data_IF_204088740840
#
_entry.id   IF_204088740840
#
_cell.length_a   1.000
_cell.length_b   1.000
_cell.length_c   1.000
_cell.angle_alpha   90.00
_cell.angle_beta   90.00
_cell.angle_gamma   90.00
#
_symmetry.space_group_name_H-M   'P 1'
#
loop_
_entity.id
_entity.type
_entity.pdbx_description
1 polymer ?
#
# COMPACT_ATOMS: atom_id res chain seq x y z
N UNK A 1 13.72 -2.14 -14.28
CA UNK A 1 13.27 -1.14 -14.76
C UNK A 1 12.36 -0.20 -13.15
N UNK A 2 12.86 -1.32 -12.06
CA UNK A 2 12.20 -1.47 -11.11
C UNK A 2 13.41 -0.61 -10.21
N UNK A 3 14.52 -0.93 -10.02
CA UNK A 3 15.75 -0.39 -9.46
C UNK A 3 16.27 1.14 -9.57
N UNK A 4 15.60 1.29 -10.65
CA UNK A 4 15.81 3.47 -11.24
C UNK A 4 15.06 4.19 -10.14
N UNK A 5 13.66 3.74 -9.98
CA UNK A 5 12.99 4.63 -9.38
C UNK A 5 13.41 4.40 -7.95
N UNK A 6 13.32 3.55 -6.97
CA UNK A 6 13.96 3.27 -5.92
C UNK A 6 15.07 3.80 -5.42
N UNK A 7 15.90 4.72 -6.24
CA UNK A 7 16.88 5.62 -6.27
C UNK A 7 17.27 6.96 -6.03
N UNK A 8 15.71 7.55 -6.25
CA UNK A 8 15.58 8.90 -6.33
C UNK A 8 15.37 9.11 -5.22
N UNK A 9 16.07 10.03 -4.72
CA UNK A 9 15.57 11.24 -3.30
C UNK A 9 15.03 12.00 -2.69
N UNK A 10 13.79 12.03 -3.85
CA UNK A 10 13.09 13.13 -3.19
C UNK A 10 11.96 11.94 -2.94
N UNK A 11 11.56 10.48 -3.89
CA UNK A 11 10.67 9.94 -3.14
C UNK A 11 10.95 9.32 -1.48
N UNK A 12 12.09 8.99 -1.70
CA UNK A 12 12.81 8.58 -0.38
C UNK A 12 12.47 9.51 0.59
N UNK A 13 12.35 10.80 0.50
CA UNK A 13 11.99 11.94 1.53
C UNK A 13 10.16 12.20 1.47
N UNK A 14 9.72 11.96 0.78
CA UNK A 14 8.38 11.59 0.73
C UNK A 14 7.41 10.74 1.15
N UNK A 15 8.50 9.63 1.24
CA UNK A 15 8.14 7.94 2.25
C UNK A 15 7.41 8.53 3.41
N UNK A 16 8.21 8.81 4.41
CA UNK A 16 7.90 9.06 5.74
C UNK A 16 6.36 9.86 5.80
N UNK A 17 6.10 10.78 5.40
CA UNK A 17 4.97 11.73 5.65
C UNK A 17 3.77 11.30 4.66
N UNK A 18 4.36 10.73 3.91
CA UNK A 18 3.15 9.96 2.70
C UNK A 18 2.69 9.18 3.33
N UNK A 19 3.20 8.19 3.78
CA UNK A 19 2.69 7.42 4.84
C UNK A 19 1.67 7.69 6.16
N UNK A 20 2.29 8.45 6.76
CA UNK A 20 1.58 9.24 7.88
C UNK A 20 0.51 9.73 7.28
N UNK A 21 0.42 10.43 6.34
CA UNK A 21 -1.29 11.35 6.01
C UNK A 21 -2.21 10.01 5.47
N UNK A 22 -1.54 9.07 5.07
CA UNK A 22 -2.26 7.70 3.81
C UNK A 22 -3.24 7.19 4.91
N UNK A 23 -1.93 6.86 6.28
CA UNK A 23 -2.78 6.44 7.29
C UNK A 23 -3.25 7.08 8.04
N UNK A 24 -3.80 8.40 8.35
CA UNK A 24 -4.30 8.99 8.97
C UNK A 24 -5.72 9.07 8.64
N UNK A 25 -5.65 9.22 6.93
CA UNK A 25 -6.49 9.37 6.02
C UNK A 25 -7.41 7.58 5.77
N UNK A 26 -7.00 6.91 6.13
CA UNK A 26 -7.44 5.07 6.55
C UNK A 26 -8.16 5.30 7.86
N UNK A 27 -7.48 6.05 9.21
CA UNK A 27 -8.23 5.70 10.46
C UNK A 27 -9.25 6.84 10.36
N UNK A 28 -9.19 7.90 9.72
CA UNK A 28 -10.47 8.90 10.26
C UNK A 28 -11.94 7.83 9.23
N UNK A 29 -12.22 8.24 8.30
CA UNK A 29 -13.36 7.23 8.12
C UNK A 29 -13.84 5.94 8.94
N UNK A 30 -12.54 5.11 9.53
CA UNK A 30 -13.17 3.60 10.26
C UNK A 30 -13.24 4.42 11.73
N UNK A 31 -12.73 5.86 12.23
CA UNK A 31 -13.24 6.39 13.81
C UNK A 31 -14.87 6.43 13.17
N UNK A 32 -15.01 7.17 12.23
CA UNK A 32 -16.28 7.53 11.62
C UNK A 32 -17.62 6.34 11.64
N UNK A 33 -16.89 5.50 11.04
CA UNK A 33 -18.00 3.96 10.94
C UNK A 33 -18.04 3.78 12.16
N UNK A 34 -17.22 3.36 13.39
CA UNK A 34 -17.15 2.87 14.62
C UNK A 34 -18.08 3.43 15.31
N UNK A 35 -18.15 5.14 15.18
CA UNK A 35 -19.12 5.87 15.92
C UNK A 35 -20.50 5.69 15.36
N UNK A 36 -20.64 6.08 14.46
CA UNK A 36 -21.96 5.32 13.82
C UNK A 36 -22.43 3.99 13.82
N UNK A 37 -21.40 3.09 14.12
CA UNK A 37 -22.57 2.09 14.44
C UNK A 37 -22.85 1.88 15.86
N UNK A 38 -22.77 2.66 16.76
CA UNK A 38 -22.46 2.58 18.14
C UNK A 38 -24.13 3.16 18.42
N UNK A 39 -25.12 2.39 19.25
CA UNK A 39 -24.86 1.03 20.29
C UNK A 39 -24.71 -0.13 19.49
N UNK A 40 -23.60 -0.30 19.93
CA UNK A 40 -23.60 -2.17 19.05
C UNK A 40 -25.20 -2.74 19.72
N UNK A 41 -25.98 -3.10 19.08
CA UNK A 41 -27.12 -3.99 18.82
C UNK A 41 -27.14 -5.39 17.72
N UNK A 42 -26.09 -6.27 17.63
CA UNK A 42 -26.14 -7.26 16.34
C UNK A 42 -27.46 -8.22 16.21
N UNK A 43 -27.93 -8.38 17.40
CA UNK A 43 -29.06 -8.99 17.95
C UNK A 43 -30.25 -8.62 16.94
N UNK A 44 -30.58 -7.40 16.53
CA UNK A 44 -31.42 -6.55 15.57
C UNK A 44 -31.45 -6.46 14.38
N UNK A 45 -32.47 -7.50 13.34
CA UNK A 45 -32.24 -7.23 11.98
C UNK A 45 -31.98 -6.22 11.70
N UNK A 46 -32.96 -5.14 12.26
CA UNK A 46 -32.71 -3.78 11.23
C UNK A 46 -31.38 -2.69 11.48
N UNK A 47 -30.45 -3.25 13.10
CA UNK A 47 -28.90 -3.05 13.18
C UNK A 47 -28.45 -3.26 11.78
N UNK A 48 -28.46 -4.71 11.71
CA UNK A 48 -27.17 -5.06 11.03
C UNK A 48 -27.38 -4.94 9.34
N UNK A 49 -29.02 -4.85 9.27
CA UNK A 49 -29.30 -4.52 7.83
C UNK A 49 -28.47 -3.30 7.75
N UNK A 50 -28.78 -1.98 8.56
CA UNK A 50 -28.17 -0.88 8.63
C UNK A 50 -26.61 -0.59 8.78
N UNK A 51 -26.03 -1.58 9.27
CA UNK A 51 -24.69 -1.92 9.85
C UNK A 51 -24.01 -2.31 8.35
N UNK A 52 -24.21 -3.01 7.90
CA UNK A 52 -23.88 -3.56 6.11
C UNK A 52 -24.00 -2.00 5.89
N UNK A 53 -24.61 -1.84 5.35
CA UNK A 53 -25.21 -0.24 4.44
C UNK A 53 -24.19 0.80 4.97
N UNK A 54 -24.06 1.08 5.93
CA UNK A 54 -22.92 1.64 6.43
C UNK A 54 -21.70 1.41 5.97
N UNK A 55 -21.34 -0.04 5.99
CA UNK A 55 -19.95 -0.17 5.97
C UNK A 55 -19.68 -0.29 4.52
N UNK A 56 -20.84 -0.90 3.62
CA UNK A 56 -20.26 -0.71 2.37
C UNK A 56 -20.41 0.65 2.15
N UNK A 57 -21.21 2.02 2.54
CA UNK A 57 -20.61 2.88 2.05
C UNK A 57 -19.28 3.77 2.75
N UNK A 58 -18.87 3.77 4.11
CA UNK A 58 -17.68 4.16 4.26
C UNK A 58 -16.22 2.94 3.90
N UNK A 59 -16.30 2.03 3.11
CA UNK A 59 -15.42 1.40 2.65
C UNK A 59 -14.42 1.93 1.99
N UNK A 60 -15.36 2.64 0.77
CA UNK A 60 -14.72 3.10 -0.41
C UNK A 60 -13.16 3.85 -0.34
N UNK A 61 -13.47 5.23 0.68
CA UNK A 61 -12.33 5.82 1.04
C UNK A 61 -11.30 4.93 1.54
N UNK A 62 -11.53 4.13 2.38
CA UNK A 62 -10.21 3.62 3.17
C UNK A 62 -9.35 2.53 1.69
N UNK A 63 -10.14 1.97 1.07
CA UNK A 63 -9.75 1.34 -0.26
C UNK A 63 -9.10 1.69 -0.90
N UNK A 64 -9.67 3.14 -1.77
CA UNK A 64 -8.39 3.91 -1.93
C UNK A 64 -7.22 4.82 -1.72
N UNK A 65 -7.17 4.61 -0.35
CA UNK A 65 -6.00 4.73 0.46
C UNK A 65 -4.95 4.03 0.04
N UNK A 66 -5.73 2.30 0.80
CA UNK A 66 -4.80 1.41 0.75
C UNK A 66 -4.28 0.99 -0.80
N UNK A 67 -4.57 1.53 -2.04
CA UNK A 67 -4.03 1.62 -3.21
C UNK A 67 -3.21 2.74 -3.64
N UNK A 68 -3.36 3.63 -2.79
CA UNK A 68 -2.11 4.52 -3.06
C UNK A 68 -1.07 4.23 -1.76
N UNK A 69 -1.24 3.57 -0.60
CA UNK A 69 -0.36 3.22 0.01
C UNK A 69 0.62 1.79 -0.92
N UNK A 70 -0.55 1.64 -1.49
CA UNK A 70 0.26 0.12 -2.24
C UNK A 70 1.11 0.54 -3.32
N UNK A 71 1.02 1.47 -3.80
CA UNK A 71 1.40 2.14 -5.28
C UNK A 71 2.57 2.73 -4.47
N UNK A 72 2.27 3.77 -3.66
CA UNK A 72 3.62 4.07 -3.08
C UNK A 72 4.54 3.23 -2.34
N UNK A 73 4.38 1.96 -1.91
CA UNK A 73 5.40 0.90 -1.24
C UNK A 73 6.11 0.15 -2.65
N UNK A 74 5.35 -0.10 -3.95
CA UNK A 74 5.17 -0.42 -4.91
C UNK A 74 6.84 0.39 -5.79
N UNK A 75 6.37 1.59 -5.44
CA UNK A 75 8.14 2.71 -6.01
C UNK A 75 8.82 2.98 -5.16
N UNK A 76 8.66 2.58 -3.98
CA UNK A 76 9.72 2.81 -2.89
C UNK A 76 10.58 1.36 -2.48
N UNK A 77 9.89 0.17 -3.45
CA UNK A 77 10.50 -0.88 -2.80
C UNK A 77 10.43 -1.69 -1.91
N UNK A 78 9.01 -1.03 -0.80
CA UNK A 78 8.63 -1.25 0.45
C UNK A 78 8.24 -3.00 0.62
N UNK A 79 8.51 -3.96 0.60
CA UNK A 79 8.20 -5.04 0.31
C UNK A 79 6.91 -5.23 1.74
N UNK A 80 7.46 -5.18 3.18
CA UNK A 80 6.84 -5.30 4.06
C UNK A 80 5.64 -4.50 4.14
N UNK A 81 5.24 -3.59 3.42
CA UNK A 81 4.00 -2.53 3.31
C UNK A 81 3.55 -3.60 1.83
N UNK A 82 3.78 -4.12 0.69
CA UNK A 82 2.98 -4.17 0.11
C UNK A 82 2.38 -5.72 0.54
N UNK A 83 3.41 -6.22 1.51
CA UNK A 83 2.29 -7.86 2.01
C UNK A 83 0.98 -6.67 3.01
N UNK A 84 1.52 -6.26 4.23
CA UNK A 84 0.43 -5.71 4.92
C UNK A 84 -1.02 -5.30 3.60
N UNK A 85 -0.32 -4.62 2.68
CA UNK A 85 -1.17 -4.04 1.86
C UNK A 85 -2.59 -5.18 1.06
N UNK A 86 -1.27 -6.35 0.91
CA UNK A 86 -2.04 -7.80 0.23
C UNK A 86 -2.88 -8.45 1.24
N UNK A 87 -2.88 -8.38 2.36
CA UNK A 87 -3.26 -9.71 3.63
C UNK A 87 -4.72 -8.30 3.84
N UNK A 88 -4.67 -7.04 4.02
CA UNK A 88 -5.80 -5.99 4.61
C UNK A 88 -6.53 -6.14 2.99
N UNK A 89 -6.05 -5.69 2.18
CA UNK A 89 -7.24 -5.94 0.48
C UNK A 89 -8.09 -7.59 0.68
N UNK A 90 -7.27 -8.51 1.19
CA UNK A 90 -7.35 -10.01 0.79
C UNK A 90 -8.79 -10.25 2.18
N UNK A 91 -8.42 -9.49 3.54
CA UNK A 91 -9.57 -9.59 4.50
C UNK A 91 -10.48 -9.02 3.98
N UNK A 92 -10.69 -7.41 3.78
CA UNK A 92 -11.73 -6.65 3.13
C UNK A 92 -11.91 -7.19 1.92
N UNK A 93 -12.02 -8.22 0.47
CA UNK A 93 -12.52 -8.52 -0.08
C UNK A 93 -13.35 -9.71 0.56
N UNK A 94 -12.51 -10.60 1.91
CA UNK A 94 -13.48 -11.31 2.03
C UNK A 94 -14.47 -11.21 2.90
N UNK A 95 -14.51 -9.96 3.51
CA UNK A 95 -15.55 -9.33 4.34
C UNK A 95 -16.79 -8.51 3.53
N UNK A 96 -16.60 -8.16 2.08
CA UNK A 96 -17.06 -7.85 1.92
C UNK A 96 -18.19 -8.74 1.09
N UNK A 97 -17.63 -9.92 0.46
CA UNK A 97 -17.96 -11.23 0.19
C UNK A 97 -19.47 -11.51 1.29
N UNK A 98 -18.91 -12.37 2.59
CA UNK A 98 -19.54 -12.52 3.47
C UNK A 98 -20.68 -11.11 3.90
N UNK A 99 -20.48 -10.09 3.83
CA UNK A 99 -21.39 -9.08 4.19
C UNK A 99 -22.23 -9.21 2.81
N UNK A 100 -21.91 -9.25 1.82
CA UNK A 100 -23.02 -9.36 0.29
C UNK A 100 -23.82 -10.21 0.83
N UNK A 101 -23.39 -11.54 1.31
CA UNK A 101 -24.19 -12.46 1.52
C UNK A 101 -25.24 -12.31 2.79
N UNK A 102 -24.60 -12.26 3.81
CA UNK A 102 -25.42 -11.82 5.15
C UNK A 102 -26.49 -10.45 4.94
N UNK A 103 -25.78 -9.67 3.87
CA UNK A 103 -26.79 -8.55 3.50
C UNK A 103 -28.42 -9.08 2.98
N UNK A 104 -27.67 -9.77 1.75
CA UNK A 104 -28.66 -10.53 0.67
C UNK A 104 -29.90 -10.75 1.52
N UNK A 105 -29.56 -11.59 2.34
CA UNK A 105 -29.89 -12.93 3.49
C UNK A 105 -31.19 -11.81 4.09
N UNK A 106 -30.61 -11.10 4.86
CA UNK A 106 -31.43 -9.57 5.49
C UNK A 106 -32.55 -8.74 4.84
N UNK A 107 -31.70 -8.98 3.49
CA UNK A 107 -32.81 -8.11 3.06
C UNK A 107 -33.86 -8.71 2.29
N UNK A 108 -33.79 -10.19 1.75
CA UNK A 108 -35.22 -11.10 1.79
C UNK A 108 -35.93 -10.94 2.83
N UNK A 109 -35.61 -11.32 4.25
CA UNK A 109 -36.40 -10.71 5.40
C UNK A 109 -36.97 -9.61 5.64
N UNK A 110 -36.12 -8.65 5.37
CA UNK A 110 -36.94 -6.98 5.44
C UNK A 110 -38.25 -7.37 4.36
N UNK A 111 -37.61 -7.43 3.09
CA UNK A 111 -39.03 -7.06 2.01
C UNK A 111 -40.50 -7.92 2.17
N UNK A 112 -40.58 -9.03 3.30
CA UNK A 112 -41.57 -9.51 3.92
C UNK A 112 -42.43 -8.75 4.72
N UNK A 113 -41.91 -7.64 5.00
CA UNK A 113 -42.17 -6.48 6.63
C UNK A 113 -42.53 -5.44 6.27
N UNK A 114 -41.69 -4.91 4.83
CA UNK A 114 -42.24 -3.56 4.86
C UNK A 114 -43.52 -3.69 3.82
N UNK A 115 -44.35 -2.16 4.09
CA UNK A 115 -44.97 -1.93 3.56
C UNK A 115 -44.67 -2.29 2.02
N UNK A 116 -45.86 -2.32 1.15
CA UNK A 116 -45.85 -2.35 -0.66
C UNK A 116 -45.54 -1.00 -1.00
N UNK A 117 -45.93 -0.16 -0.51
CA UNK A 117 -45.95 1.69 -1.37
C UNK A 117 -44.18 2.16 -0.95
N UNK A 118 -43.65 1.31 0.11
CA UNK A 118 -41.72 1.70 0.14
C UNK A 118 -41.01 0.58 -0.19
N UNK A 119 -42.16 -0.70 -0.89
CA UNK A 119 -40.79 -1.45 -1.16
C UNK A 119 -40.18 -1.53 -2.65
N UNK A 120 -40.69 -0.76 -3.24
CA UNK A 120 -39.38 0.32 -4.84
C UNK A 120 -38.19 0.55 -4.10
N UNK A 121 -38.75 1.58 -3.70
CA UNK A 121 -37.72 2.41 -2.65
C UNK A 121 -36.01 1.34 -1.57
N UNK A 122 -37.05 0.62 -1.07
CA UNK A 122 -35.90 -0.23 -0.58
C UNK A 122 -35.46 -1.59 -1.29
N UNK A 123 -36.14 -1.97 -2.48
CA UNK A 123 -35.41 -2.49 -3.06
C UNK A 123 -34.06 -2.27 -3.91
N UNK A 124 -34.29 -1.10 -4.62
CA UNK A 124 -33.65 -0.25 -5.40
C UNK A 124 -31.75 0.42 -4.26
N UNK A 125 -32.75 0.73 -3.31
CA UNK A 125 -31.26 1.15 -1.99
C UNK A 125 -30.77 0.08 -1.54
N UNK A 126 -31.18 -1.74 -1.59
CA UNK A 126 -31.02 -3.06 -1.47
C UNK A 126 -30.11 -3.36 -2.49
N UNK A 127 -30.08 -3.17 -3.79
CA UNK A 127 -29.45 -3.57 -5.09
C UNK A 127 -28.51 -2.72 -5.27
N UNK A 128 -28.52 -1.09 -5.02
CA UNK A 128 -27.50 -0.24 -5.07
C UNK A 128 -26.31 -0.49 -3.74
N UNK A 129 -26.73 -0.93 -2.55
CA UNK A 129 -25.77 -1.56 -1.56
C UNK A 129 -24.99 -2.58 -2.08
N UNK A 130 -25.59 -3.59 -3.07
CA UNK A 130 -25.20 -4.69 -3.11
C UNK A 130 -24.07 -4.51 -3.93
N UNK A 131 -24.35 -3.80 -5.32
CA UNK A 131 -23.85 -3.26 -6.33
C UNK A 131 -22.50 -2.85 -5.90
N UNK A 132 -22.46 -1.83 -4.97
CA UNK A 132 -21.52 -1.07 -4.69
C UNK A 132 -20.57 -2.38 -3.43
N UNK A 133 -21.22 -3.34 -2.84
CA UNK A 133 -20.19 -4.08 -2.09
C UNK A 133 -19.26 -4.75 -2.89
N UNK A 134 -20.53 -5.63 -4.48
CA UNK A 134 -19.58 -6.48 -5.55
C UNK A 134 -18.22 -5.63 -5.70
N UNK A 135 -18.74 -4.26 -6.20
CA UNK A 135 -17.31 -3.61 -7.10
C UNK A 135 -16.02 -3.21 -5.63
N UNK A 136 -16.44 -2.88 -4.67
CA UNK A 136 -15.11 -3.01 -3.54
C UNK A 136 -14.69 -3.93 -3.23
N UNK A 137 -15.44 -5.30 -2.87
CA UNK A 137 -14.97 -6.66 -3.07
C UNK A 137 -14.26 -7.19 -4.29
N UNK A 138 -14.51 -7.03 -5.70
CA UNK A 138 -13.76 -6.82 -6.65
C UNK A 138 -12.38 -6.16 -6.80
N UNK A 139 -12.89 -5.09 -6.21
CA UNK A 139 -11.58 -3.69 -6.91
C UNK A 139 -10.53 -4.25 -5.37
N UNK A 140 -10.48 -5.13 -3.80
CA UNK A 140 -10.02 -5.24 -2.92
C UNK A 140 -9.37 -6.87 -3.68
N UNK A 141 -10.13 -7.75 -4.21
CA UNK A 141 -9.21 -8.61 -4.61
C UNK A 141 -8.47 -8.71 -5.58
N UNK A 142 -8.48 -7.61 -6.61
CA UNK A 142 -7.46 -6.88 -7.71
C UNK A 142 -6.62 -7.00 -7.70
N UNK A 143 -6.47 -5.54 -6.09
CA UNK A 143 -5.30 -5.06 -5.57
C UNK A 143 -4.69 -6.38 -4.66
N UNK A 144 -5.53 -7.11 -3.80
CA UNK A 144 -4.49 -8.39 -3.32
C UNK A 144 -3.66 -9.54 -4.15
N UNK A 145 -4.65 -9.67 -5.46
CA UNK A 145 -3.91 -10.86 -5.84
C UNK A 145 -2.93 -10.12 -7.11
N UNK A 146 -2.98 -8.87 -7.50
CA UNK A 146 -1.88 -7.63 -8.33
C UNK A 146 -0.64 -7.71 -7.19
N UNK A 147 -1.14 -7.37 -5.72
CA UNK A 147 0.17 -7.37 -4.83
C UNK A 147 0.49 -8.63 -4.36
N UNK A 148 0.22 -9.64 -4.58
CA UNK A 148 1.06 -10.81 -4.36
C UNK A 148 1.27 -11.33 -5.31
N UNK A 149 0.94 -11.07 -6.96
CA UNK A 149 1.66 -11.58 -8.37
C UNK A 149 3.09 -11.08 -8.43
N UNK A 150 3.43 -9.51 -7.69
CA UNK A 150 4.17 -9.19 -7.92
C UNK A 150 5.47 -9.50 -6.39
N UNK A 151 4.83 -9.77 -5.77
CA UNK A 151 5.51 -10.39 -4.21
C UNK A 151 6.40 -11.55 -4.69
N UNK A 152 5.52 -12.65 -5.90
CA UNK A 152 5.98 -13.92 -6.06
C UNK A 152 7.04 -13.29 -7.64
N UNK A 153 6.82 -12.70 -8.56
CA UNK A 153 7.55 -11.78 -9.52
C UNK A 153 9.21 -11.59 -9.03
N UNK A 154 9.06 -10.54 -8.03
CA UNK A 154 10.48 -9.98 -7.14
C UNK A 154 11.28 -11.34 -6.63
N UNK A 155 10.84 -12.55 -6.58
CA UNK A 155 11.63 -13.65 -5.81
C UNK A 155 12.38 -14.49 -6.96
N UNK A 156 11.92 -14.77 -8.43
CA UNK A 156 12.10 -15.24 -9.34
C UNK A 156 13.29 -14.12 -10.15
N UNK A 157 13.74 -13.13 -10.08
CA UNK A 157 15.03 -12.66 -10.77
C UNK A 157 16.00 -13.12 -9.62
N UNK A 158 16.49 -13.90 -10.50
CA UNK A 158 18.18 -14.62 -10.27
C UNK A 158 18.88 -13.38 -9.23
N UNK A 159 19.62 -13.07 -8.56
CA UNK A 159 20.61 -12.09 -7.97
C UNK A 159 21.21 -12.38 -8.73
N UNK A 160 21.90 -10.86 -8.41
CA UNK A 160 23.02 -9.99 -9.38
C UNK A 160 23.87 -11.61 -9.17
N UNK A 161 24.23 -12.77 -10.43
CA UNK A 161 25.85 -13.32 -10.40
C UNK A 161 26.81 -12.38 -9.63
N UNK A 162 27.49 -12.98 -8.63
CA UNK A 162 28.82 -12.54 -7.89
C UNK A 162 29.59 -12.50 -8.88
N UNK A 163 29.92 -13.13 -10.56
CA UNK A 163 30.59 -13.21 -11.47
C UNK A 163 32.13 -12.25 -11.27
N UNK A 164 32.48 -11.27 -10.37
CA UNK A 164 33.41 -10.70 -10.19
C UNK A 164 34.48 -11.30 -9.39
N UNK A 165 34.86 -12.44 -8.70
CA UNK A 165 35.62 -12.86 -7.59
C UNK A 165 36.84 -13.91 -8.34
N UNK A 166 36.33 -14.35 -9.60
CA UNK A 166 37.46 -15.42 -9.64
C UNK A 166 38.25 -14.75 -10.95
N UNK A 167 38.37 -13.29 -11.72
CA UNK A 167 39.45 -12.41 -12.68
C UNK A 167 40.52 -11.71 -12.06
N UNK A 168 40.65 -11.46 -10.47
CA UNK A 168 41.40 -11.02 -10.14
C UNK A 168 42.58 -11.61 -9.28
N UNK A 169 42.92 -12.94 -9.68
CA UNK A 169 43.83 -13.89 -8.65
C UNK A 169 45.09 -14.34 -10.06
N UNK A 170 45.16 -13.74 -10.91
CA UNK A 170 45.61 -14.13 -12.14
C UNK A 170 46.82 -13.32 -12.61
N UNK A 171 46.75 -12.06 -11.62
CA UNK A 171 47.73 -11.23 -12.33
C UNK A 171 48.91 -10.72 -11.04
N UNK A 172 49.40 -11.83 -10.36
CA UNK A 172 50.76 -11.35 -9.96
C UNK A 172 51.77 -12.34 -10.39
N UNK A 173 52.27 -11.23 -10.78
CA UNK A 173 53.51 -11.41 -11.97
C UNK A 173 54.44 -10.97 -12.63
N UNK A 174 54.59 -9.57 -11.52
CA UNK A 174 55.68 -8.79 -12.61
C UNK A 174 56.51 -7.92 -11.54
N UNK A 175 57.65 -8.47 -11.94
CA UNK A 175 59.20 -7.39 -11.07
C UNK A 175 58.91 -6.38 -11.01
N UNK A 176 58.44 -4.99 -9.92
CA UNK A 176 58.53 -4.09 -9.74
C UNK A 176 60.29 -3.82 -10.12
N UNK A 177 60.61 -2.98 -11.10
CA UNK A 177 61.75 -2.42 -11.10
C UNK A 177 61.72 -0.81 -10.27
N UNK A 178 62.36 -0.76 -9.49
CA UNK A 178 62.55 0.28 -8.45
C UNK A 178 63.21 1.50 -9.59
N UNK A 179 62.64 2.83 -9.74
CA UNK A 179 63.37 3.73 -10.18
C UNK A 179 63.41 4.99 -9.05
N UNK A 180 64.47 5.29 -8.35
CA UNK A 180 64.34 6.78 -7.74
C UNK A 180 64.32 8.37 -8.48
N UNK A 181 62.88 8.52 -7.79
CA UNK A 181 62.83 9.84 -8.24
C UNK A 181 63.15 11.14 -7.44
N UNK A 182 64.60 11.61 -7.61
CA UNK A 182 64.77 13.18 -6.66
C UNK A 182 64.10 13.54 -7.14
N UNK A 183 63.49 14.76 -6.91
CA UNK A 183 62.67 15.71 -7.58
C UNK A 183 62.12 16.72 -6.41
N UNK A 184 62.88 17.69 -6.12
CA UNK A 184 62.91 18.86 -5.33
C UNK A 184 61.55 19.33 -5.40
N UNK A 185 60.26 19.52 -4.67
CA UNK A 185 58.94 20.44 -4.65
C UNK A 185 59.09 22.11 -3.86
N UNK A 186 59.27 22.88 -4.51
CA UNK A 186 59.29 23.96 -4.72
C UNK A 186 57.66 24.72 -3.26
N UNK A 187 58.89 24.88 -2.28
CA UNK A 187 57.98 25.70 -0.75
C UNK A 187 57.26 26.69 -1.60
N UNK A 188 55.72 26.43 -1.50
CA UNK A 188 54.63 27.85 -1.50
C UNK A 188 54.83 28.47 -0.17
N UNK A 189 54.89 29.70 -0.05
CA UNK A 189 54.78 30.49 1.37
C UNK A 189 53.04 30.98 1.37
N UNK A 190 53.02 31.24 2.91
CA UNK A 190 51.55 31.23 3.39
C UNK A 190 51.24 32.85 2.94
N UNK A 191 50.14 32.68 2.36
CA UNK A 191 48.96 34.00 2.07
C UNK A 191 48.37 34.73 3.39
N UNK A 192 48.99 35.57 3.63
CA UNK A 192 48.08 36.25 4.86
C UNK A 192 46.58 36.51 4.60
N UNK A 193 45.74 36.67 5.77
CA UNK A 193 44.48 37.29 5.46
C UNK A 193 44.20 38.41 5.58
N UNK A 194 43.36 39.02 4.49
CA UNK A 194 42.31 40.23 4.34
C UNK A 194 41.78 40.38 5.16
N UNK A 195 41.66 41.49 6.21
CA UNK A 195 40.66 41.73 6.26
C UNK A 195 39.18 43.03 5.90
N UNK A 196 38.23 42.49 6.05
CA UNK A 196 37.66 43.11 5.52
C UNK A 196 36.68 44.26 6.73
N UNK A 197 37.11 45.45 6.33
CA UNK A 197 35.91 46.65 6.81
C UNK A 197 34.61 46.39 6.71
#
# INVERSE_FOLDING_TARGET
MITAAASNPFIRRLRAPGYLILGIATILPLIDLLVSLSPLRPTTLMWRFGAVGLFASAIGAPLLVLFLIYVLAYFSGDRKVMIACAVIAAVIALLMIAGAGTFALDALQMKRRIQEAAQPRFLTASAQALFKMGVQGIASLVLAVSAFRTLKGAKALPGPRTESRASSSMLVGRPSVARPVTGDAPVIPPTAPQAVE
#
